data_IF_382976898731
#
_entry.id   IF_382976898731
#
_cell.length_a   1.000
_cell.length_b   1.000
_cell.length_c   1.000
_cell.angle_alpha   90.00
_cell.angle_beta   90.00
_cell.angle_gamma   90.00
#
_symmetry.space_group_name_H-M   'P 1'
#
loop_
_entity.id
_entity.type
_entity.pdbx_description
1 polymer ?
#
# COMPACT_ATOMS: atom_id res chain seq x y z
N UNK A 1 -10.90 16.58 10.23
CA UNK A 1 -10.26 15.77 9.30
C UNK A 1 -11.29 16.13 8.07
N UNK A 2 -10.07 16.59 7.06
CA UNK A 2 -10.66 16.93 5.37
C UNK A 2 -9.88 16.28 5.16
N UNK A 3 -10.07 15.45 3.26
CA UNK A 3 -9.62 15.17 2.59
C UNK A 3 -8.68 15.99 1.65
N UNK A 4 -7.03 15.82 2.07
CA UNK A 4 -6.68 16.94 0.91
C UNK A 4 -5.95 16.09 -0.28
N UNK A 5 -5.92 14.43 -0.20
CA UNK A 5 -5.47 14.20 -1.47
C UNK A 5 -6.03 12.69 -1.86
N UNK A 6 -6.49 12.63 -2.75
CA UNK A 6 -7.04 11.29 -3.44
C UNK A 6 -6.57 10.70 -4.67
N UNK A 7 -5.83 9.24 -4.43
CA UNK A 7 -6.22 9.29 -5.43
C UNK A 7 -6.14 7.43 -5.46
N UNK A 8 -7.02 7.35 -6.77
CA UNK A 8 -7.52 5.85 -6.93
C UNK A 8 -6.40 4.95 -7.87
N UNK A 9 -6.26 4.21 -6.38
CA UNK A 9 -6.02 2.52 -7.08
C UNK A 9 -6.26 0.99 -7.17
N UNK A 10 -6.53 1.07 -7.97
CA UNK A 10 -7.47 -0.31 -8.88
C UNK A 10 -8.80 -0.27 -8.09
N UNK A 11 -9.27 -1.03 -6.86
CA UNK A 11 -10.44 -1.30 -6.31
C UNK A 11 -10.55 -0.70 -4.79
N UNK A 12 -9.42 -0.05 -4.51
CA UNK A 12 -9.51 1.27 -3.62
C UNK A 12 -8.89 2.65 -3.57
N UNK A 13 -9.56 3.38 -2.72
CA UNK A 13 -8.99 4.56 -3.09
C UNK A 13 -8.18 5.42 -1.91
N UNK A 14 -6.94 5.85 -1.83
CA UNK A 14 -6.17 5.93 -0.90
C UNK A 14 -5.85 7.32 -0.89
N UNK A 15 -6.33 7.88 0.63
CA UNK A 15 -6.61 9.38 1.09
C UNK A 15 -5.79 9.54 1.61
N UNK A 16 -5.14 10.90 1.84
CA UNK A 16 -4.59 11.78 2.83
C UNK A 16 -5.69 12.47 3.24
N UNK A 17 -5.78 12.34 4.61
CA UNK A 17 -6.39 13.22 5.31
C UNK A 17 -6.16 14.02 6.40
N UNK A 18 -6.15 15.28 6.47
CA UNK A 18 -5.40 16.09 7.35
C UNK A 18 -6.51 15.71 8.83
N UNK A 19 -5.62 15.36 9.72
CA UNK A 19 -6.37 15.48 11.39
C UNK A 19 -5.45 16.26 11.77
N UNK A 20 -5.23 16.92 13.35
CA UNK A 20 -5.36 17.51 14.30
C UNK A 20 -3.98 18.17 14.36
N UNK A 21 -3.16 17.54 13.84
CA UNK A 21 -1.40 17.33 13.81
C UNK A 21 -0.85 16.37 13.33
N UNK A 22 -1.09 15.94 12.59
CA UNK A 22 -0.93 14.98 11.38
C UNK A 22 -1.98 15.17 10.27
N UNK A 23 -1.08 14.12 8.77
CA UNK A 23 -1.99 13.97 7.80
C UNK A 23 -1.90 12.47 7.97
N UNK A 24 -2.92 11.67 7.59
CA UNK A 24 -2.79 10.51 8.05
C UNK A 24 -3.53 9.96 6.71
N UNK A 25 -2.60 9.04 5.81
CA UNK A 25 -2.93 7.65 5.04
C UNK A 25 -3.44 6.89 5.36
N UNK A 26 -4.62 6.72 4.43
CA UNK A 26 -5.96 6.05 4.83
C UNK A 26 -6.41 5.18 3.73
N UNK A 27 -6.60 4.09 3.73
CA UNK A 27 -7.16 3.02 2.50
C UNK A 27 -8.43 2.85 2.54
N UNK A 28 -9.19 3.15 1.66
CA UNK A 28 -10.63 2.57 1.47
C UNK A 28 -11.01 1.47 0.50
N UNK A 29 -11.42 0.54 0.57
CA UNK A 29 -12.01 -0.34 -0.19
C UNK A 29 -13.52 0.15 -1.00
N UNK A 30 -13.21 -0.01 -2.27
CA UNK A 30 -14.62 0.50 -3.22
C UNK A 30 -15.88 -0.35 -3.06
N UNK A 31 -14.89 -1.23 -2.92
CA UNK A 31 -16.45 -2.34 -2.80
C UNK A 31 -17.29 -2.14 -1.50
N UNK A 32 -16.64 -2.08 -0.51
CA UNK A 32 -17.02 -2.17 1.19
C UNK A 32 -17.12 -0.10 1.52
N UNK A 33 -17.15 1.02 0.85
CA UNK A 33 -17.30 2.06 1.40
C UNK A 33 -17.93 2.49 2.81
N UNK A 34 -18.29 1.66 3.52
CA UNK A 34 -19.45 2.32 4.47
C UNK A 34 -18.26 2.09 5.95
N UNK A 35 -16.78 2.74 5.50
CA UNK A 35 -16.11 3.10 6.75
C UNK A 35 -14.84 4.09 6.06
N UNK A 36 -14.30 4.74 7.22
CA UNK A 36 -13.44 5.77 6.83
C UNK A 36 -12.16 5.42 6.20
N UNK A 37 -11.97 4.25 6.08
CA UNK A 37 -10.64 3.33 5.70
C UNK A 37 -9.89 3.07 6.83
N UNK A 38 -9.15 2.20 6.24
CA UNK A 38 -7.86 1.61 7.23
C UNK A 38 -7.07 2.63 6.97
N UNK A 39 -6.51 3.27 7.98
CA UNK A 39 -5.15 4.09 8.40
C UNK A 39 -4.03 3.01 8.29
N UNK A 40 -3.20 3.60 6.86
CA UNK A 40 -1.53 2.71 7.01
C UNK A 40 -0.83 3.63 7.30
N UNK A 41 -0.66 5.13 7.60
CA UNK A 41 0.19 5.70 8.04
C UNK A 41 -0.09 6.84 8.47
N UNK A 42 1.11 7.65 9.31
CA UNK A 42 0.84 9.04 9.35
C UNK A 42 2.52 9.88 9.12
N UNK A 43 1.95 11.35 8.57
CA UNK A 43 3.10 11.68 8.27
C UNK A 43 3.07 13.42 8.74
N UNK A 44 3.96 14.07 8.87
CA UNK A 44 4.09 15.55 9.58
C UNK A 44 3.97 16.71 8.79
N UNK A 45 4.04 16.29 7.16
CA UNK A 45 3.28 17.03 6.25
C UNK A 45 2.61 16.36 5.44
N UNK A 46 2.03 17.15 4.51
CA UNK A 46 0.84 16.95 3.44
C UNK A 46 1.37 16.34 2.54
N UNK A 47 2.43 16.86 1.94
CA UNK A 47 3.43 16.65 0.71
C UNK A 47 3.87 15.37 1.27
N UNK A 48 4.93 15.39 2.06
CA UNK A 48 5.19 13.10 2.31
C UNK A 48 4.40 12.65 2.41
N UNK A 49 2.88 13.01 2.58
CA UNK A 49 1.43 12.32 2.89
C UNK A 49 1.23 11.89 1.27
N UNK A 50 1.10 13.19 0.88
CA UNK A 50 1.02 12.45 -0.72
C UNK A 50 1.61 12.12 -1.44
N UNK A 51 3.08 11.92 -1.33
CA UNK A 51 4.42 11.43 -1.76
C UNK A 51 4.22 9.69 -2.14
N UNK A 52 3.95 9.41 -0.09
CA UNK A 52 3.21 7.86 0.31
C UNK A 52 1.89 7.52 -0.30
N UNK A 53 1.43 8.39 -0.53
CA UNK A 53 0.28 7.72 -1.35
C UNK A 53 0.50 7.26 -2.47
N UNK A 54 1.49 7.93 -4.06
CA UNK A 54 2.15 8.09 -5.43
C UNK A 54 3.00 6.64 -4.79
N UNK A 55 3.69 6.53 -4.05
CA UNK A 55 4.33 5.55 -3.44
C UNK A 55 4.06 4.35 -3.22
N UNK A 56 2.78 4.34 -2.55
CA UNK A 56 1.65 3.35 -2.09
C UNK A 56 1.30 2.18 -3.54
N UNK A 57 0.59 3.50 -4.29
CA UNK A 57 -0.03 3.09 -5.06
C UNK A 57 1.04 2.03 -6.80
N UNK A 58 2.31 2.82 -6.75
CA UNK A 58 2.90 2.21 -7.46
C UNK A 58 3.35 0.75 -6.84
N UNK A 59 3.93 0.72 -5.35
CA UNK A 59 4.45 -0.75 -5.23
C UNK A 59 2.91 -1.44 -5.14
N UNK A 60 1.60 -1.34 -4.84
CA UNK A 60 0.41 -2.26 -5.62
C UNK A 60 0.52 -2.95 -6.59
N UNK A 61 0.63 -1.66 -7.20
CA UNK A 61 0.66 -2.50 -8.71
C UNK A 61 1.83 -3.43 -9.01
N UNK A 62 3.26 -3.21 -8.75
CA UNK A 62 4.13 -4.38 -8.96
C UNK A 62 3.79 -5.54 -7.77
N UNK A 63 3.09 -5.34 -6.69
CA UNK A 63 2.29 -6.39 -6.09
C UNK A 63 1.56 -7.39 -6.45
N UNK A 64 0.60 -6.55 -7.48
CA UNK A 64 -0.46 -7.26 -7.93
C UNK A 64 0.11 -8.19 -9.63
N UNK A 65 1.12 -7.45 -9.62
CA UNK A 65 2.30 -8.38 -10.56
C UNK A 65 2.68 -9.72 -10.31
N UNK A 66 2.58 -9.80 -8.95
CA UNK A 66 3.43 -10.69 -8.11
C UNK A 66 2.24 -11.66 -7.87
N UNK A 67 0.69 -11.85 -7.89
CA UNK A 67 0.10 -12.06 -7.81
C UNK A 67 -0.86 -11.75 -6.44
N UNK A 68 -0.34 -10.71 -5.69
CA UNK A 68 -0.36 -9.92 -4.62
C UNK A 68 -1.91 -9.32 -4.55
N UNK A 69 -2.93 -9.35 -3.39
CA UNK A 69 -3.58 -8.72 -3.10
C UNK A 69 -3.73 -7.80 -2.51
N UNK A 70 -4.89 -6.73 -1.68
CA UNK A 70 -4.25 -6.11 -0.75
C UNK A 70 -5.68 -6.46 0.44
N UNK A 71 -5.41 -6.59 1.31
CA UNK A 71 -6.77 -7.02 2.73
C UNK A 71 -6.42 -6.02 3.47
N UNK A 72 -7.19 -5.10 3.85
CA UNK A 72 -7.14 -4.23 4.88
C UNK A 72 -5.88 -3.32 4.97
N UNK A 73 -4.63 -4.02 5.46
CA UNK A 73 -3.40 -3.06 5.63
C UNK A 73 -2.24 -4.13 5.26
N UNK A 74 -2.51 -5.22 4.57
CA UNK A 74 -1.26 -5.98 4.42
C UNK A 74 -1.53 -6.75 2.75
N UNK A 75 -0.75 -6.72 2.05
CA UNK A 75 -0.56 -7.80 1.05
C UNK A 75 -0.35 -8.99 0.85
N UNK A 76 -1.53 -9.78 0.82
CA UNK A 76 -1.58 -11.51 0.41
C UNK A 76 -1.76 -11.96 -0.39
N UNK A 77 -0.71 -12.58 -0.37
CA UNK A 77 -0.86 -14.32 -1.53
C UNK A 77 -1.32 -14.96 -0.80
N UNK A 78 -1.67 -16.09 -1.86
CA UNK A 78 -2.27 -17.53 -0.99
C UNK A 78 -1.13 -18.26 -0.29
N UNK A 79 0.08 -18.53 -1.30
CA UNK A 79 0.86 -19.26 -0.61
C UNK A 79 2.21 -18.84 0.17
N UNK A 80 1.72 -17.19 0.29
CA UNK A 80 3.13 -16.53 0.87
C UNK A 80 2.65 -15.98 2.08
N UNK A 81 3.45 -15.39 2.80
CA UNK A 81 3.06 -14.72 4.46
C UNK A 81 2.38 -13.04 3.95
N UNK A 82 1.36 -13.01 4.81
CA UNK A 82 1.21 -11.44 4.46
C UNK A 82 2.46 -10.84 4.97
N UNK A 83 2.47 -9.34 4.26
CA UNK A 83 3.48 -8.46 3.91
C UNK A 83 2.77 -6.87 4.31
N UNK A 84 2.86 -6.42 5.46
CA UNK A 84 2.52 -5.37 6.04
C UNK A 84 2.81 -3.94 5.31
N UNK A 85 1.73 -3.19 4.91
CA UNK A 85 1.85 -2.12 3.13
C UNK A 85 2.84 -0.82 4.22
N UNK A 86 2.63 -0.84 6.01
CA UNK A 86 2.95 -0.23 6.90
C UNK A 86 4.97 -0.22 6.58
N UNK A 87 5.26 -1.58 6.30
CA UNK A 87 6.61 -2.03 6.33
C UNK A 87 7.35 -1.22 4.68
N UNK A 88 6.54 -1.13 3.30
CA UNK A 88 6.98 -1.48 2.54
C UNK A 88 6.76 0.22 2.70
N UNK A 89 6.16 1.76 3.00
CA UNK A 89 5.93 2.74 3.24
C UNK A 89 7.08 2.81 4.16
N UNK A 90 7.54 2.66 4.85
CA UNK A 90 8.75 2.92 5.80
C UNK A 90 10.05 2.70 5.32
N UNK A 91 9.84 1.62 4.70
CA UNK A 91 11.41 1.05 3.55
C UNK A 91 11.63 2.27 2.33
N UNK A 92 10.46 2.71 1.94
CA UNK A 92 10.46 3.90 0.75
C UNK A 92 11.27 3.16 -0.47
N UNK A 93 10.97 1.54 -0.45
CA UNK A 93 11.91 1.15 -1.75
C UNK A 93 11.50 1.02 -3.06
N UNK A 94 12.74 1.96 -3.96
CA UNK A 94 12.05 1.74 -5.68
C UNK A 94 11.67 0.87 -6.04
N UNK A 95 10.87 0.87 -7.11
CA UNK A 95 10.32 -0.36 -7.86
C UNK A 95 10.76 -1.41 -8.05
N UNK A 96 12.47 -1.61 -8.31
CA UNK A 96 13.54 -2.29 -8.57
C UNK A 96 13.74 -2.95 -7.27
N UNK A 97 13.86 -2.15 -6.06
CA UNK A 97 14.04 -3.02 -4.63
C UNK A 97 12.69 -3.49 -3.71
N UNK A 98 11.41 -2.87 -4.59
CA UNK A 98 9.66 -3.82 -4.47
C UNK A 98 10.20 -5.00 -4.85
N UNK A 99 10.56 -5.10 -6.77
CA UNK A 99 10.77 -6.68 -7.48
C UNK A 99 11.43 -7.37 -6.52
N UNK A 100 12.82 -6.87 -6.71
CA UNK A 100 14.20 -7.58 -6.02
C UNK A 100 13.22 -8.20 -4.32
N UNK A 101 12.91 -7.58 -3.40
CA UNK A 101 12.12 -7.99 -2.19
C UNK A 101 11.15 -9.25 -2.48
N UNK A 102 10.19 -8.98 -3.17
CA UNK A 102 9.32 -10.33 -3.66
C UNK A 102 9.87 -11.14 -4.63
N UNK A 103 10.66 -10.60 -5.52
CA UNK A 103 11.62 -12.02 -6.00
C UNK A 103 12.07 -13.07 -4.78
N UNK A 104 13.01 -12.23 -4.24
CA UNK A 104 13.45 -13.28 -2.94
C UNK A 104 12.64 -13.63 -2.12
N UNK A 105 11.37 -13.12 -1.52
CA UNK A 105 10.53 -14.03 -1.28
C UNK A 105 9.99 -15.29 -1.49
N UNK A 106 9.68 -15.20 -3.39
CA UNK A 106 9.07 -16.47 -3.87
C UNK A 106 9.79 -17.47 -4.04
N UNK A 107 11.05 -16.91 -4.03
CA UNK A 107 12.29 -18.28 -4.06
C UNK A 107 12.63 -18.75 -2.64
N UNK A 108 12.57 -17.78 -1.51
CA UNK A 108 11.91 -18.74 0.12
C UNK A 108 11.35 -19.12 -0.01
N UNK A 109 10.28 -18.79 -0.35
CA UNK A 109 8.81 -20.13 -0.21
C UNK A 109 8.67 -21.27 -1.46
N UNK A 110 9.22 -21.16 -2.70
CA UNK A 110 9.73 -21.99 -3.77
C UNK A 110 8.50 -21.79 -4.80
N UNK A 111 7.87 -21.08 -4.51
CA UNK A 111 6.40 -19.98 -5.38
C UNK A 111 7.08 -20.39 -7.03
N UNK A 112 6.34 -20.69 -8.00
CA UNK A 112 6.61 -19.90 -8.98
C UNK A 112 6.23 -18.77 -9.21
N UNK A 113 7.06 -17.79 -9.93
CA UNK A 113 6.38 -16.12 -10.23
C UNK A 113 6.01 -16.74 -11.85
N UNK A 114 4.46 -16.12 -12.27
CA UNK A 114 4.03 -16.18 -13.24
C UNK A 114 4.25 -14.94 -13.54
N UNK A 115 5.72 -14.43 -14.28
CA UNK A 115 5.60 -13.58 -15.27
C UNK A 115 4.96 -13.26 -16.51
#
# INVERSE_FOLDING_TARGET
MSVKYQLRCFECDIMVVEGNDAYQLSIQSRSNPLGFGNRLAEYDTEERAKDAADHFCRMYTIAREYGYHLHGGEFRREDLPPIPVAQFLELRLTPTGVRALLDNEARIYGTPLTM
#
